data_IF_037915556310
#
_entry.id   IF_037915556310
#
_cell.length_a   1.000
_cell.length_b   1.000
_cell.length_c   1.000
_cell.angle_alpha   90.00
_cell.angle_beta   90.00
_cell.angle_gamma   90.00
#
_symmetry.space_group_name_H-M   'P 1'
#
loop_
_entity.id
_entity.type
_entity.pdbx_description
1 polymer ?
#
# COMPACT_ATOMS: atom_id res chain seq x y z
N UNK A 1 -19.27 -18.17 -43.47
CA UNK A 1 -19.40 -16.39 -42.71
C UNK A 1 -18.99 -17.38 -41.08
N UNK A 2 -18.78 -16.99 -40.42
CA UNK A 2 -18.70 -17.37 -39.10
C UNK A 2 -18.41 -15.84 -38.09
N UNK A 3 -19.68 -15.03 -37.65
CA UNK A 3 -19.95 -14.26 -36.78
C UNK A 3 -18.66 -14.11 -35.79
N UNK A 4 -17.58 -13.61 -35.39
CA UNK A 4 -16.50 -13.64 -34.28
C UNK A 4 -17.42 -13.28 -33.28
N UNK A 5 -17.48 -14.13 -32.41
CA UNK A 5 -17.64 -14.11 -30.90
C UNK A 5 -16.96 -13.19 -30.20
N UNK A 6 -16.89 -11.75 -30.07
CA UNK A 6 -15.66 -11.02 -29.06
C UNK A 6 -16.26 -11.71 -27.35
N UNK A 7 -14.77 -11.60 -27.32
CA UNK A 7 -14.25 -12.13 -26.17
C UNK A 7 -14.70 -11.01 -25.23
N UNK A 8 -15.43 -11.20 -23.75
CA UNK A 8 -15.43 -9.92 -22.84
C UNK A 8 -14.17 -10.04 -22.77
N UNK A 9 -13.99 -8.61 -22.59
CA UNK A 9 -12.60 -7.86 -21.73
C UNK A 9 -12.94 -8.21 -20.28
N UNK A 10 -12.02 -8.84 -20.07
CA UNK A 10 -11.86 -9.10 -18.50
C UNK A 10 -11.90 -8.19 -17.47
N UNK A 11 -12.57 -8.21 -16.48
CA UNK A 11 -13.35 -7.23 -16.02
C UNK A 11 -11.45 -6.38 -14.98
N UNK A 12 -11.65 -5.35 -15.19
CA UNK A 12 -10.24 -4.74 -14.57
C UNK A 12 -10.63 -4.80 -13.04
N UNK A 13 -9.56 -5.70 -12.85
CA UNK A 13 -9.15 -5.78 -11.50
C UNK A 13 -8.80 -4.60 -10.75
N UNK A 14 -9.51 -3.72 -9.75
CA UNK A 14 -8.88 -2.44 -8.99
C UNK A 14 -7.68 -2.69 -8.34
N UNK A 15 -7.01 -1.79 -8.09
CA UNK A 15 -5.42 -1.92 -6.95
C UNK A 15 -5.92 -2.95 -6.19
N UNK A 16 -6.88 -2.22 -4.84
CA UNK A 16 -7.10 -2.64 -3.77
C UNK A 16 -7.45 -4.30 -4.07
N UNK A 17 -8.25 -4.91 -5.43
CA UNK A 17 -8.77 -6.00 -5.37
C UNK A 17 -7.67 -6.96 -5.60
N UNK A 18 -6.66 -6.57 -6.58
CA UNK A 18 -5.40 -7.60 -6.57
C UNK A 18 -4.42 -7.75 -5.31
N UNK A 19 -4.57 -5.94 -4.56
CA UNK A 19 -3.54 -6.42 -3.14
C UNK A 19 -4.09 -7.80 -1.96
N UNK A 20 -5.24 -7.82 -2.25
CA UNK A 20 -6.27 -9.05 -1.58
C UNK A 20 -6.06 -10.33 -1.86
N UNK A 21 -6.49 -10.26 -3.55
CA UNK A 21 -5.73 -11.53 -3.73
C UNK A 21 -4.37 -11.87 -3.57
N UNK A 22 -3.16 -11.34 -3.31
CA UNK A 22 -1.55 -11.01 -2.94
C UNK A 22 -1.59 -11.39 -2.20
N UNK A 23 -2.15 -10.61 -0.97
CA UNK A 23 -2.27 -11.08 0.54
C UNK A 23 -2.81 -12.10 0.92
N UNK A 24 -3.75 -13.11 0.24
CA UNK A 24 -4.09 -14.45 0.79
C UNK A 24 -2.92 -15.26 0.15
N UNK A 25 -2.69 -14.86 -1.27
CA UNK A 25 -1.58 -15.68 -1.53
C UNK A 25 -0.33 -15.90 -1.22
N UNK A 26 0.61 -15.17 -0.48
CA UNK A 26 1.12 -14.94 0.42
C UNK A 26 1.24 -15.74 1.52
N UNK A 27 0.23 -15.43 2.51
CA UNK A 27 -0.32 -16.16 3.55
C UNK A 27 -0.18 -18.02 3.25
N UNK A 28 -0.90 -18.66 2.11
CA UNK A 28 -0.77 -19.89 1.81
C UNK A 28 0.50 -19.70 1.69
N UNK A 29 1.84 -19.48 1.10
CA UNK A 29 2.87 -19.87 1.07
C UNK A 29 3.67 -19.81 2.43
N UNK A 30 3.50 -18.67 3.01
CA UNK A 30 4.22 -18.62 4.08
C UNK A 30 3.81 -20.24 5.31
N UNK A 31 2.03 -20.36 4.91
CA UNK A 31 1.83 -21.66 5.65
C UNK A 31 2.86 -22.76 5.37
N UNK A 32 2.48 -22.93 4.36
CA UNK A 32 3.23 -24.50 3.73
C UNK A 32 5.10 -24.37 3.43
N UNK A 33 5.44 -23.26 4.05
CA UNK A 33 6.95 -23.19 3.76
C UNK A 33 7.15 -23.66 5.74
N UNK A 34 6.11 -22.71 6.65
CA UNK A 34 6.54 -23.62 7.77
C UNK A 34 6.15 -25.04 8.26
N UNK A 35 5.26 -25.58 7.50
CA UNK A 35 4.69 -27.06 7.88
C UNK A 35 5.90 -27.71 7.16
N UNK A 36 7.15 -27.22 6.22
CA UNK A 36 8.09 -28.14 5.64
C UNK A 36 9.14 -27.54 6.70
N UNK A 37 9.51 -27.08 6.89
CA UNK A 37 10.21 -26.17 8.53
C UNK A 37 10.20 -27.13 9.28
N UNK A 38 8.77 -27.28 9.77
CA UNK A 38 8.50 -27.95 11.00
C UNK A 38 8.84 -29.72 10.71
N UNK A 39 8.50 -30.40 9.34
CA UNK A 39 8.34 -31.53 9.40
C UNK A 39 10.04 -32.12 8.75
N UNK A 40 10.54 -31.46 9.21
CA UNK A 40 12.56 -31.63 8.78
C UNK A 40 13.12 -31.27 9.85
N UNK A 41 12.90 -32.11 11.19
CA UNK A 41 13.72 -32.51 12.41
C UNK A 41 14.68 -33.43 12.24
N UNK A 42 15.48 -33.27 11.30
CA UNK A 42 16.62 -34.44 11.31
C UNK A 42 17.82 -33.56 11.30
N UNK A 43 18.68 -33.77 12.07
CA UNK A 43 20.42 -33.71 12.62
C UNK A 43 21.12 -33.70 11.34
N UNK A 44 21.07 -32.46 10.16
CA UNK A 44 21.73 -32.55 8.80
C UNK A 44 22.00 -31.89 7.87
N UNK A 45 20.09 -31.52 7.82
CA UNK A 45 20.07 -30.46 6.65
C UNK A 45 20.64 -28.98 7.03
N UNK A 46 21.65 -28.56 7.32
CA UNK A 46 21.49 -27.07 8.38
C UNK A 46 21.42 -26.27 6.28
N UNK A 47 21.50 -26.68 5.50
CA UNK A 47 21.69 -25.52 4.64
C UNK A 47 20.17 -25.58 3.93
N UNK A 48 19.21 -26.38 4.08
CA UNK A 48 17.85 -26.11 3.23
C UNK A 48 17.16 -25.60 4.61
N UNK A 49 17.50 -25.51 5.72
CA UNK A 49 16.46 -25.28 6.47
C UNK A 49 17.05 -23.13 6.95
N UNK A 50 18.35 -22.95 6.46
CA UNK A 50 18.72 -21.62 6.57
C UNK A 50 17.69 -21.25 5.35
N UNK A 51 18.24 -21.91 4.16
CA UNK A 51 17.11 -21.68 3.27
C UNK A 51 15.86 -20.94 3.22
N UNK A 52 15.19 -21.93 3.61
CA UNK A 52 14.00 -22.34 4.06
C UNK A 52 13.40 -21.30 5.27
N UNK A 53 14.32 -20.93 6.36
CA UNK A 53 14.29 -19.63 7.00
C UNK A 53 14.43 -17.94 6.24
N UNK A 54 15.16 -17.81 5.29
CA UNK A 54 15.46 -17.02 4.51
C UNK A 54 14.60 -16.84 3.90
N UNK A 55 13.22 -17.82 3.16
CA UNK A 55 12.28 -17.31 2.61
C UNK A 55 10.97 -17.16 3.58
N UNK A 56 11.01 -17.74 4.27
CA UNK A 56 10.09 -17.04 5.63
C UNK A 56 10.40 -16.14 6.13
N UNK A 57 11.22 -15.34 6.19
CA UNK A 57 11.43 -13.84 6.37
C UNK A 57 11.07 -12.61 5.71
N UNK A 58 11.45 -13.12 4.24
CA UNK A 58 11.50 -12.46 3.26
C UNK A 58 9.87 -12.50 2.72
N UNK A 59 9.11 -13.26 2.79
CA UNK A 59 7.22 -13.65 2.97
C UNK A 59 6.77 -12.58 4.41
N UNK A 60 7.48 -13.02 5.32
CA UNK A 60 6.78 -12.03 6.40
C UNK A 60 7.11 -10.43 6.10
N UNK A 61 8.40 -10.13 5.30
CA UNK A 61 8.15 -8.63 4.90
C UNK A 61 7.46 -8.53 4.02
N UNK A 62 6.82 -8.71 2.94
CA UNK A 62 5.84 -8.82 2.04
C UNK A 62 4.49 -8.71 2.47
N UNK A 63 4.30 -9.66 3.65
CA UNK A 63 3.25 -9.08 4.25
C UNK A 63 2.95 -8.30 5.15
N UNK A 64 4.20 -7.94 5.66
CA UNK A 64 4.20 -6.40 6.27
C UNK A 64 3.69 -4.98 5.19
N UNK A 65 4.34 -5.13 4.28
CA UNK A 65 3.97 -4.17 3.47
C UNK A 65 2.74 -4.43 2.45
N UNK A 66 2.36 -5.67 2.13
CA UNK A 66 1.00 -5.66 1.68
C UNK A 66 -0.01 -5.22 3.25
N UNK A 67 0.04 -5.62 4.09
CA UNK A 67 -0.53 -5.00 5.41
C UNK A 67 -0.85 -3.00 5.88
N UNK A 68 0.42 -2.48 4.95
CA UNK A 68 -0.01 -0.99 4.93
C UNK A 68 -0.42 -0.37 4.09
N UNK A 69 -0.62 -1.04 3.05
CA UNK A 69 -1.30 -1.10 1.77
C UNK A 69 -2.62 -1.12 1.86
N UNK A 70 -3.20 -2.16 2.87
CA UNK A 70 -4.68 -2.52 2.96
C UNK A 70 -5.35 -1.49 3.86
N UNK A 71 -4.31 -0.95 5.10
CA UNK A 71 -4.72 0.16 5.81
C UNK A 71 -4.69 1.32 5.27
N UNK A 72 -4.53 2.23 4.70
CA UNK A 72 -4.51 3.41 3.91
C UNK A 72 -5.39 4.05 3.82
N UNK A 73 -5.66 5.34 4.33
CA UNK A 73 -6.65 6.36 4.48
C UNK A 73 -6.92 7.33 3.69
N UNK A 74 -7.66 7.56 3.13
CA UNK A 74 -7.52 9.25 2.39
C UNK A 74 -6.77 9.93 3.20
N UNK A 75 -6.21 11.04 2.77
CA UNK A 75 -5.69 12.18 3.66
C UNK A 75 -6.16 13.49 4.55
N UNK A 76 -7.78 13.20 3.79
CA UNK A 76 -8.58 14.42 3.77
C UNK A 76 -9.69 13.70 5.22
N UNK A 77 -9.37 12.24 5.35
CA UNK A 77 -9.93 12.27 6.76
C UNK A 77 -8.52 12.16 7.78
N UNK A 78 -7.55 12.58 7.98
CA UNK A 78 -6.73 13.00 8.78
C UNK A 78 -7.33 13.94 10.07
N UNK A 79 -7.07 13.95 10.88
CA UNK A 79 -7.76 14.94 11.52
C UNK A 79 -6.25 15.86 12.11
N UNK A 80 -6.82 17.02 12.20
CA UNK A 80 -5.69 18.13 12.65
C UNK A 80 -4.70 17.83 13.47
N UNK A 81 -3.49 18.17 12.83
CA UNK A 81 -2.38 17.32 13.92
C UNK A 81 -1.82 16.14 13.39
N UNK A 82 -2.55 15.53 12.71
CA UNK A 82 -2.14 14.41 12.70
C UNK A 82 -1.34 14.01 11.20
N UNK A 83 -0.33 12.72 11.07
CA UNK A 83 0.44 12.25 10.25
C UNK A 83 0.12 11.59 9.19
N UNK A 84 0.73 11.25 7.73
CA UNK A 84 0.47 9.97 7.38
C UNK A 84 1.94 10.47 6.29
N UNK A 85 1.78 8.89 6.46
CA UNK A 85 2.91 8.03 5.16
C UNK A 85 2.20 8.20 3.57
N UNK A 86 2.41 8.85 2.82
CA UNK A 86 1.83 8.03 1.93
C UNK A 86 2.26 7.43 0.79
N UNK A 87 1.08 6.05 0.40
CA UNK A 87 1.73 4.52 -0.15
C UNK A 87 0.94 4.67 -1.38
N UNK A 88 0.27 5.30 -1.67
CA UNK A 88 -0.22 5.32 -3.26
C UNK A 88 -1.36 7.30 -3.11
N UNK A 89 -1.39 7.22 -4.97
CA UNK A 89 -1.86 8.51 -5.22
C UNK A 89 -2.64 7.86 -6.34
N UNK A 90 -4.09 8.34 -6.22
CA UNK A 90 -5.50 7.36 -7.16
C UNK A 90 -5.86 8.30 -7.87
N UNK A 91 -5.14 8.62 -8.75
CA UNK A 91 -5.39 9.66 -10.15
C UNK A 91 -4.89 9.45 -11.77
N UNK A 92 -5.32 10.08 -12.30
CA UNK A 92 -4.59 10.48 -13.92
C UNK A 92 -3.16 11.05 -13.65
N UNK A 93 -2.49 10.61 -14.43
CA UNK A 93 -1.02 10.87 -15.01
C UNK A 93 -0.53 11.83 -14.55
N UNK A 94 -1.12 13.27 -15.28
CA UNK A 94 -1.30 14.94 -15.18
C UNK A 94 -1.54 15.23 -13.06
N UNK A 95 -2.23 14.50 -12.69
CA UNK A 95 -2.22 14.92 -11.12
C UNK A 95 -1.12 14.23 -10.26
N UNK A 96 -0.67 12.94 -10.53
CA UNK A 96 0.21 12.36 -9.84
C UNK A 96 1.41 12.83 -10.19
N UNK A 97 2.01 13.58 -11.45
CA UNK A 97 2.69 14.19 -11.59
C UNK A 97 2.73 15.77 -10.85
N UNK A 98 1.68 16.74 -10.64
CA UNK A 98 1.36 18.05 -9.91
C UNK A 98 2.02 17.43 -9.07
N UNK A 99 1.58 16.42 -8.36
CA UNK A 99 1.62 15.98 -6.77
C UNK A 99 3.58 15.91 -6.48
N UNK A 100 4.01 15.35 -7.40
CA UNK A 100 5.23 14.69 -7.25
C UNK A 100 6.13 15.44 -7.27
N UNK A 101 5.82 16.64 -7.94
CA UNK A 101 6.60 17.73 -8.14
C UNK A 101 6.84 18.60 -7.06
N UNK A 102 5.39 18.84 -6.37
CA UNK A 102 5.26 19.66 -5.17
C UNK A 102 5.67 18.87 -3.71
N UNK A 103 6.59 17.53 -4.46
CA UNK A 103 6.63 16.57 -2.82
C UNK A 103 6.08 15.68 -2.54
N UNK A 104 4.78 15.51 -3.31
CA UNK A 104 4.35 13.95 -2.71
C UNK A 104 4.57 13.15 -3.43
N UNK A 105 5.55 12.46 -2.51
CA UNK A 105 5.96 11.15 -3.33
C UNK A 105 5.64 10.37 -2.41
N UNK A 106 5.53 8.49 -3.10
CA UNK A 106 5.51 7.33 -1.88
C UNK A 106 6.66 7.74 -1.13
N UNK A 107 6.50 7.40 0.38
CA UNK A 107 7.14 7.42 1.78
C UNK A 107 7.35 8.89 2.15
N UNK A 108 7.04 9.49 1.34
CA UNK A 108 6.88 10.94 2.31
C UNK A 108 5.93 11.03 3.36
N UNK A 109 6.41 11.77 4.17
CA UNK A 109 5.21 11.82 4.94
C UNK A 109 4.23 13.32 5.41
N UNK A 110 3.02 13.59 5.31
CA UNK A 110 2.48 14.64 5.36
C UNK A 110 1.65 15.11 6.11
N UNK A 111 2.07 15.91 7.10
CA UNK A 111 1.10 16.42 8.40
C UNK A 111 -0.53 17.43 8.16
N UNK A 112 -1.34 17.21 8.49
CA UNK A 112 -2.45 17.85 8.49
C UNK A 112 -2.19 19.19 9.26
N UNK A 113 -2.17 20.07 8.74
CA UNK A 113 -1.90 22.21 9.71
C UNK A 113 -3.43 22.18 9.68
N UNK A 114 -3.79 21.84 8.89
CA UNK A 114 -5.59 22.93 9.36
C UNK A 114 -6.58 21.90 8.19
N UNK A 115 -7.98 22.12 8.92
CA UNK A 115 -9.15 20.95 7.71
C UNK A 115 -10.32 22.31 8.06
N UNK A 116 -10.56 22.63 7.11
CA UNK A 116 -12.05 23.66 7.19
C UNK A 116 -13.00 22.64 6.34
N UNK A 117 -14.22 22.16 6.54
CA UNK A 117 -14.94 21.82 5.89
C UNK A 117 -16.48 23.02 5.59
N UNK A 118 -17.04 22.79 4.37
CA UNK A 118 -16.08 23.62 3.24
C UNK A 118 -15.27 23.29 3.13
N UNK A 119 -14.23 22.82 2.74
CA UNK A 119 -12.60 23.96 2.40
C UNK A 119 -11.59 22.98 1.93
N UNK A 120 -10.23 23.48 1.91
CA UNK A 120 -8.83 22.56 1.24
C UNK A 120 -8.66 22.30 2.43
N UNK A 121 -7.82 21.06 2.29
CA UNK A 121 -7.05 20.70 3.45
C UNK A 121 -5.34 21.45 3.38
N UNK A 122 -4.93 21.78 4.63
CA UNK A 122 -3.50 22.22 4.14
C UNK A 122 -2.57 21.20 5.11
N UNK A 123 -1.63 20.77 4.08
CA UNK A 123 -0.89 20.21 4.72
C UNK A 123 0.50 20.70 4.77
N UNK A 124 1.36 19.94 5.72
CA UNK A 124 2.50 20.03 5.38
C UNK A 124 3.32 18.83 4.85
N UNK A 125 4.27 19.21 4.20
CA UNK A 125 4.86 18.60 3.12
C UNK A 125 6.21 18.58 3.15
N UNK A 126 6.96 18.08 3.73
CA UNK A 126 8.68 18.59 3.86
C UNK A 126 8.67 19.65 4.66
N UNK A 127 9.31 20.44 3.55
CA UNK A 127 9.16 22.37 4.21
C UNK A 127 8.39 22.98 3.78
N UNK A 128 7.32 22.57 3.18
CA UNK A 128 6.32 23.05 2.25
C UNK A 128 4.84 23.58 3.13
N UNK A 129 4.16 24.26 3.24
CA UNK A 129 2.58 24.15 3.25
C UNK A 129 1.87 24.07 2.02
N UNK A 130 1.33 23.26 2.12
CA UNK A 130 0.40 23.42 0.55
C UNK A 130 -1.59 23.19 1.34
N UNK A 131 -2.26 23.91 0.26
CA UNK A 131 -3.55 23.44 0.38
C UNK A 131 -3.64 22.87 -0.33
N UNK A 132 -4.36 21.49 0.01
CA UNK A 132 -5.18 20.90 -1.20
C UNK A 132 -6.75 20.74 -1.36
N UNK A 133 -7.26 20.56 -2.27
CA UNK A 133 -8.64 20.41 -2.99
C UNK A 133 -8.82 19.58 -1.85
N UNK A 134 -10.06 19.82 -1.30
CA UNK A 134 -10.98 18.15 -0.82
C UNK A 134 -10.93 16.90 -1.57
N UNK A 135 -11.35 17.19 -2.67
CA UNK A 135 -11.36 15.89 -4.02
C UNK A 135 -9.47 15.45 -4.41
N UNK A 136 -8.96 16.39 -4.20
CA UNK A 136 -7.20 15.69 -4.23
C UNK A 136 -6.60 15.16 -3.19
N UNK A 137 -7.19 15.74 -2.35
CA UNK A 137 -6.56 15.08 -0.41
C UNK A 137 -7.79 13.64 -0.15
N UNK A 138 -8.65 12.98 -1.10
CA UNK A 138 -9.28 12.31 -1.41
C UNK A 138 -8.54 11.29 -1.65
N UNK A 139 -7.95 11.72 -2.46
CA UNK A 139 -7.12 10.13 -3.47
C UNK A 139 -5.96 10.28 -3.18
N UNK A 140 -5.38 10.56 -2.13
CA UNK A 140 -3.49 10.57 -1.52
C UNK A 140 -4.13 9.77 -0.46
N UNK A 141 -3.26 8.31 -0.80
CA UNK A 141 -3.61 7.47 0.53
C UNK A 141 -2.25 7.33 1.32
N UNK A 142 -2.57 7.17 2.76
CA UNK A 142 -1.77 7.34 3.88
C UNK A 142 -2.02 6.33 4.40
N UNK A 143 -1.10 5.71 4.93
CA UNK A 143 -0.92 5.24 6.21
C UNK A 143 -0.27 5.79 7.87
N UNK A 144 -1.33 5.84 8.61
CA UNK A 144 -0.80 6.68 10.04
C UNK A 144 -0.04 5.86 10.59
N UNK A 145 0.86 4.31 10.03
CA UNK A 145 1.90 3.68 11.05
C UNK A 145 2.16 4.20 12.06
N UNK A 146 1.23 3.92 12.79
CA UNK A 146 1.15 4.25 14.66
C UNK A 146 2.15 5.07 15.15
N UNK A 147 2.47 6.43 14.93
CA UNK A 147 2.99 6.75 15.82
C UNK A 147 2.45 7.37 17.20
N UNK A 148 2.49 7.20 18.27
CA UNK A 148 2.39 7.00 20.02
C UNK A 148 3.03 8.35 20.33
#
# INVERSE_FOLDING_TARGET
MARGRRLRSGGRITGGELIEHLDKDIVHVHEDIEHVIADHTEPGGSEVREHLEEVDKHLHDLMAHSKDLKNAIPLALLSVGEEGEIVEMRGGRGMVQRLSEMGFTNTTRVKVISSSSPGPVLVGVRDARIALGRGVAMKIMVNTGGKR
#
